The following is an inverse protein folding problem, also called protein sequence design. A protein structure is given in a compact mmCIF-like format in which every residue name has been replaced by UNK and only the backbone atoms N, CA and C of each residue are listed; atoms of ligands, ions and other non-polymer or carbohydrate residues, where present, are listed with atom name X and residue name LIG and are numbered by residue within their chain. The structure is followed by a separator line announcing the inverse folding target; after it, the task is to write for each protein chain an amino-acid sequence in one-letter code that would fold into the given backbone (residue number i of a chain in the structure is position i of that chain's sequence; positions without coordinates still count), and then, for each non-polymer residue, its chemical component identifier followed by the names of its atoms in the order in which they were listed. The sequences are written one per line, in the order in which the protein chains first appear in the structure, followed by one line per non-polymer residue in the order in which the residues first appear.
data_IF_457199009834
#
_entry.id   IF_457199009834
#
_cell.length_a   1.000
_cell.length_b   1.000
_cell.length_c   1.000
_cell.angle_alpha   90.00
_cell.angle_beta   90.00
_cell.angle_gamma   90.00
#
_symmetry.space_group_name_H-M   'P 1'
#
loop_
_entity.id
_entity.type
_entity.pdbx_description
1 polymer ?
#
# COMPACT_ATOMS: atom_id res chain seq x y z
N UNK A 1 3.81 14.21 -1.02
CA UNK A 1 3.21 15.53 -1.63
C UNK A 1 1.87 15.40 -2.45
N UNK A 2 0.98 15.40 -1.66
CA UNK A 2 -0.59 15.10 -1.77
C UNK A 2 -1.25 16.44 -2.63
N UNK A 3 -1.97 15.93 -4.06
CA UNK A 3 -2.44 16.66 -4.18
C UNK A 3 -3.89 16.39 -4.79
N UNK A 4 -5.07 17.20 -4.72
CA UNK A 4 -6.69 17.19 -4.54
C UNK A 4 -7.37 17.75 -5.63
N UNK A 5 -7.75 17.00 -6.22
CA UNK A 5 -8.26 17.86 -7.74
C UNK A 5 -10.02 18.38 -7.01
N UNK A 6 -10.41 17.37 -6.34
CA UNK A 6 -11.71 18.15 -5.37
C UNK A 6 -11.47 19.25 -5.06
N UNK A 7 -10.43 19.71 -4.31
CA UNK A 7 -9.79 21.05 -3.12
C UNK A 7 -9.54 21.77 -3.63
N UNK A 8 -8.99 21.88 -5.06
CA UNK A 8 -7.69 22.62 -5.56
C UNK A 8 -6.61 23.18 -4.70
N UNK A 9 -6.42 22.32 -4.11
CA UNK A 9 -5.15 22.77 -3.14
C UNK A 9 -4.17 21.62 -2.69
N UNK A 10 -3.01 21.93 -3.12
CA UNK A 10 -1.54 21.23 -2.53
C UNK A 10 -1.62 20.78 -1.18
N UNK A 11 -1.19 20.08 -0.38
CA UNK A 11 -0.83 20.11 0.95
C UNK A 11 0.36 19.47 0.66
N UNK A 12 1.41 19.75 1.70
CA UNK A 12 2.94 19.56 1.71
C UNK A 12 2.90 18.61 3.77
N UNK A 13 3.16 17.85 3.19
CA UNK A 13 2.78 16.79 4.31
C UNK A 13 4.64 16.29 4.36
N UNK A 14 4.99 16.80 6.09
CA UNK A 14 6.32 16.47 5.75
C UNK A 14 6.10 14.77 6.30
N UNK A 15 7.08 14.19 5.65
CA UNK A 15 7.26 13.02 6.74
C UNK A 15 7.71 12.96 8.08
N UNK A 16 6.73 12.09 9.21
CA UNK A 16 7.14 11.52 10.11
C UNK A 16 7.62 10.56 10.43
N UNK A 17 8.45 10.28 11.40
CA UNK A 17 8.77 8.67 11.43
C UNK A 17 7.07 7.67 11.50
N UNK A 18 6.38 8.23 12.17
CA UNK A 18 5.50 7.20 12.14
C UNK A 18 4.62 7.29 10.74
N UNK A 19 4.48 8.33 10.13
CA UNK A 19 4.19 7.86 8.67
C UNK A 19 5.21 6.85 8.10
N UNK A 20 5.96 6.63 7.92
CA UNK A 20 7.36 5.48 7.61
C UNK A 20 7.13 4.52 7.95
N UNK A 21 6.36 4.43 9.12
CA UNK A 21 6.53 3.05 9.63
C UNK A 21 6.18 1.81 8.97
N UNK A 22 4.53 2.06 8.02
CA UNK A 22 4.28 1.50 7.49
C UNK A 22 4.97 0.50 6.00
N UNK A 23 5.78 1.47 5.71
CA UNK A 23 6.73 1.95 4.56
C UNK A 23 7.94 0.69 5.55
N UNK A 24 8.82 1.00 6.53
CA UNK A 24 9.19 0.46 6.82
C UNK A 24 8.91 -1.08 7.62
N UNK A 25 8.30 -1.44 7.57
CA UNK A 25 7.44 -2.53 8.18
C UNK A 25 7.42 -3.23 6.51
N UNK A 26 6.91 -2.72 5.65
CA UNK A 26 6.59 -3.33 4.22
C UNK A 26 8.35 -3.73 3.64
N UNK A 27 9.35 -2.67 3.82
CA UNK A 27 11.15 -3.75 3.39
C UNK A 27 11.03 -4.74 4.02
N UNK A 28 11.06 -4.15 5.44
CA UNK A 28 11.08 -5.42 6.06
C UNK A 28 10.56 -7.11 5.85
N UNK A 29 9.05 -6.76 5.44
CA UNK A 29 8.13 -7.89 5.25
C UNK A 29 9.28 -8.13 3.73
N UNK A 30 9.34 -7.62 2.63
CA UNK A 30 9.68 -8.28 1.56
C UNK A 30 11.52 -8.80 1.66
N UNK A 31 12.06 -8.14 2.71
CA UNK A 31 13.91 -8.71 3.15
C UNK A 31 13.74 -10.20 3.26
N UNK A 32 11.97 -10.58 4.84
CA UNK A 32 12.08 -11.71 4.87
C UNK A 32 11.28 -12.99 3.97
N UNK A 33 10.63 -12.51 2.84
CA UNK A 33 9.98 -12.83 1.58
C UNK A 33 11.50 -13.72 1.09
N UNK A 34 12.47 -12.82 0.84
CA UNK A 34 13.58 -12.94 -0.16
C UNK A 34 14.41 -14.37 0.60
N UNK A 35 14.68 -14.04 1.98
CA UNK A 35 15.41 -14.81 2.69
C UNK A 35 14.55 -16.48 2.88
N UNK A 36 13.54 -16.68 3.29
CA UNK A 36 13.03 -17.72 2.56
C UNK A 36 12.39 -18.43 1.47
N UNK A 37 12.70 -17.50 0.47
CA UNK A 37 12.78 -17.89 -0.99
C UNK A 37 11.58 -18.35 -1.38
N UNK A 38 11.01 -17.02 -0.78
CA UNK A 38 9.63 -16.80 -1.64
C UNK A 38 9.53 -15.37 -2.77
N UNK A 39 11.12 -15.09 -2.76
CA UNK A 39 11.37 -14.43 -4.05
C UNK A 39 12.35 -14.42 -4.97
N UNK A 40 12.20 -15.09 -6.23
CA UNK A 40 13.68 -15.19 -6.87
C UNK A 40 14.26 -13.96 -6.98
N UNK A 41 15.83 -14.32 -7.32
CA UNK A 41 16.55 -13.26 -7.98
C UNK A 41 15.35 -12.17 -8.85
N UNK A 42 14.64 -12.80 -9.78
CA UNK A 42 14.59 -12.21 -10.88
C UNK A 42 13.26 -11.21 -10.10
N UNK A 43 12.81 -11.23 -9.16
CA UNK A 43 11.94 -10.10 -8.63
C UNK A 43 12.98 -8.68 -7.93
N UNK A 44 14.20 -8.82 -7.56
CA UNK A 44 15.23 -7.50 -7.77
C UNK A 44 15.72 -7.34 -9.31
N UNK A 45 15.63 -7.84 -10.40
CA UNK A 45 15.54 -7.51 -11.65
C UNK A 45 14.54 -7.27 -12.09
N UNK A 46 12.82 -7.13 -11.46
CA UNK A 46 12.04 -6.84 -12.32
C UNK A 46 11.07 -6.21 -11.29
N UNK A 47 11.16 -5.40 -10.44
CA UNK A 47 10.51 -5.19 -9.47
C UNK A 47 11.43 -3.92 -8.79
N UNK A 48 11.09 -2.79 -8.91
CA UNK A 48 11.41 -1.41 -8.58
C UNK A 48 10.58 -0.96 -7.37
N UNK A 49 10.77 -0.62 -6.32
CA UNK A 49 10.61 -0.04 -4.96
C UNK A 49 10.77 1.50 -4.66
N UNK A 50 9.61 2.20 -4.88
CA UNK A 50 10.12 3.78 -4.84
C UNK A 50 8.97 4.48 -3.85
N UNK A 51 9.81 5.73 -3.60
CA UNK A 51 8.96 6.75 -2.56
C UNK A 51 8.53 7.64 -3.46
N UNK A 52 7.33 8.03 -3.42
CA UNK A 52 7.02 9.32 -3.73
C UNK A 52 6.83 9.21 -5.52
N UNK A 53 7.13 8.26 -6.00
CA UNK A 53 6.95 8.69 -7.32
C UNK A 53 5.11 9.47 -8.22
N UNK A 54 5.53 10.06 -9.12
CA UNK A 54 4.08 10.92 -9.59
C UNK A 54 3.44 10.30 -10.83
N UNK A 55 2.27 9.89 -10.58
CA UNK A 55 1.25 9.13 -11.68
C UNK A 55 0.47 10.19 -11.88
N UNK A 56 0.28 10.08 -12.95
CA UNK A 56 -0.59 11.39 -13.96
C UNK A 56 -1.63 10.88 -14.58
N UNK A 57 -1.42 9.50 -15.47
CA UNK A 57 -2.12 9.04 -16.68
C UNK A 57 -3.50 8.18 -16.30
N UNK A 58 -4.16 9.13 -15.34
CA UNK A 58 -5.18 8.44 -14.76
C UNK A 58 -6.63 8.67 -15.83
N UNK A 59 -7.66 7.61 -15.92
CA UNK A 59 -8.53 8.13 -16.87
C UNK A 59 -9.66 7.78 -16.51
N UNK A 60 -10.79 8.22 -17.34
CA UNK A 60 -12.46 8.05 -17.07
C UNK A 60 -12.49 9.11 -16.07
N UNK A 61 -13.36 9.12 -15.17
CA UNK A 61 -13.92 10.12 -14.32
C UNK A 61 -12.52 10.79 -13.40
N UNK A 62 -11.72 10.34 -13.87
CA UNK A 62 -10.11 10.51 -12.92
C UNK A 62 -9.24 11.29 -13.64
N UNK A 63 -9.49 11.37 -15.46
CA UNK A 63 -9.10 11.85 -15.92
C UNK A 63 -8.27 13.26 -15.39
N UNK A 64 -6.77 13.71 -15.64
CA UNK A 64 -6.81 14.85 -15.30
C UNK A 64 -5.80 15.03 -13.72
N UNK A 65 -6.39 14.29 -12.60
CA UNK A 65 -5.71 14.04 -11.50
C UNK A 65 -4.76 13.45 -11.65
N UNK A 66 -4.09 13.94 -10.22
CA UNK A 66 -2.65 12.81 -10.07
C UNK A 66 -2.15 12.52 -9.14
N UNK A 67 -1.50 11.68 -8.46
CA UNK A 67 -1.04 11.64 -6.99
C UNK A 67 0.46 11.14 -7.09
N UNK A 68 0.86 10.89 -6.02
CA UNK A 68 2.03 10.31 -5.38
C UNK A 68 1.57 9.37 -4.04
N UNK A 69 2.49 7.61 -4.05
CA UNK A 69 2.08 7.41 -3.27
C UNK A 69 3.20 6.90 -2.26
N UNK A 70 2.83 7.03 -1.02
CA UNK A 70 3.93 7.10 -0.05
C UNK A 70 5.14 5.88 -0.75
N UNK A 71 4.62 5.28 -0.97
CA UNK A 71 5.84 3.46 -1.29
C UNK A 71 4.90 2.81 -2.93
N UNK A 72 5.41 2.62 -3.68
CA UNK A 72 5.20 1.74 -4.85
C UNK A 72 6.11 0.80 -4.85
N UNK A 73 5.38 -0.30 -5.39
CA UNK A 73 5.76 -1.46 -5.95
C UNK A 73 5.74 -1.63 -7.72
N UNK A 74 6.59 -1.18 -8.38
CA UNK A 74 6.45 -0.60 -9.85
C UNK A 74 7.15 -2.08 -10.31
N UNK A 75 6.11 -2.84 -11.34
CA UNK A 75 6.88 -3.76 -12.25
C UNK A 75 7.69 -3.27 -13.45
N UNK A 76 8.79 -3.74 -13.68
CA UNK A 76 9.46 -3.43 -14.93
C UNK A 76 8.38 -4.41 -15.72
N UNK A 77 8.41 -4.43 -16.54
CA UNK A 77 7.40 -5.17 -17.81
C UNK A 77 8.25 -4.82 -19.49
N UNK A 78 7.38 -5.37 -20.45
CA UNK A 78 8.06 -5.39 -21.83
C UNK A 78 8.87 -6.23 -21.92
N UNK A 79 9.19 -7.50 -23.39
CA UNK A 79 10.02 -8.09 -23.79
C UNK A 79 11.49 -8.15 -23.39
N UNK A 80 11.99 -7.07 -23.10
CA UNK A 80 13.15 -6.85 -22.51
C UNK A 80 13.36 -6.46 -20.66
N UNK A 81 12.14 -6.40 -20.15
CA UNK A 81 12.69 -6.01 -18.89
C UNK A 81 13.25 -4.45 -18.42
N UNK A 82 12.83 -3.74 -19.27
CA UNK A 82 13.10 -2.15 -19.51
C UNK A 82 12.47 -1.21 -19.12
N UNK A 83 11.21 -1.23 -18.98
CA UNK A 83 9.84 -0.09 -18.92
C UNK A 83 9.25 -0.33 -17.65
N UNK A 84 9.25 0.31 -16.75
CA UNK A 84 8.48 0.64 -15.82
C UNK A 84 7.01 0.33 -16.28
N UNK A 85 6.15 -0.57 -15.29
CA UNK A 85 4.47 -0.29 -15.41
C UNK A 85 3.59 0.95 -15.31
N UNK A 86 3.08 1.18 -16.20
CA UNK A 86 2.41 2.58 -16.24
C UNK A 86 1.68 3.21 -14.66
N UNK A 87 1.46 2.00 -13.92
CA UNK A 87 0.53 1.71 -12.47
C UNK A 87 1.07 0.77 -11.74
N UNK A 88 1.84 1.00 -10.36
CA UNK A 88 2.09 0.03 -9.44
C UNK A 88 0.95 -0.33 -8.39
N UNK A 89 1.70 -1.67 -7.94
CA UNK A 89 1.05 -1.75 -6.32
C UNK A 89 1.18 -0.48 -5.37
N UNK A 90 0.48 -0.27 -4.36
CA UNK A 90 0.86 1.33 -3.65
C UNK A 90 0.65 0.78 -2.52
N UNK A 91 1.50 1.69 -1.63
CA UNK A 91 1.05 1.90 -0.05
C UNK A 91 0.62 3.39 0.08
N UNK A 92 -0.17 3.85 1.28
CA UNK A 92 -0.64 4.46 1.79
C UNK A 92 -0.42 4.72 3.15
N UNK A 93 -0.25 5.87 4.00
CA UNK A 93 0.03 6.23 5.15
C UNK A 93 -0.92 7.39 5.36
N UNK A 94 -1.80 7.35 6.78
CA UNK A 94 -2.60 8.56 6.69
C UNK A 94 -2.83 9.19 8.45
N UNK A 95 -2.19 10.12 8.66
CA UNK A 95 -2.63 10.52 10.18
C UNK A 95 -4.00 11.03 10.56
N UNK A 96 -4.36 12.21 9.58
CA UNK A 96 -5.65 13.23 9.47
C UNK A 96 -6.33 13.02 8.83
N UNK A 97 -6.85 11.71 7.92
CA UNK A 97 -7.36 11.03 6.63
C UNK A 97 -8.36 11.12 6.99
N UNK A 98 -10.03 11.31 6.56
CA UNK A 98 -11.43 11.34 6.73
C UNK A 98 -11.15 9.49 6.19
N UNK A 99 -12.33 8.28 6.80
CA UNK A 99 -12.29 7.25 6.02
C UNK A 99 -12.71 7.30 4.46
N UNK A 100 -13.99 8.22 4.38
CA UNK A 100 -13.87 8.67 3.47
C UNK A 100 -12.75 8.87 2.15
N UNK A 101 -12.31 9.58 2.99
CA UNK A 101 -10.93 10.39 1.95
C UNK A 101 -10.14 9.06 1.47
N UNK A 102 -9.96 7.90 1.99
CA UNK A 102 -8.94 7.27 1.58
C UNK A 102 -9.54 6.13 0.98
N UNK A 103 -11.11 5.76 1.01
CA UNK A 103 -11.75 5.46 0.09
C UNK A 103 -11.73 5.83 -1.40
N UNK A 104 -11.90 6.86 -1.35
CA UNK A 104 -11.53 8.08 -2.45
C UNK A 104 -10.11 7.57 -3.34
N UNK A 105 -9.24 7.90 -2.02
CA UNK A 105 -7.57 7.25 -3.04
C UNK A 105 -7.65 6.05 -3.26
N UNK A 106 -8.18 5.18 -3.02
CA UNK A 106 -8.25 4.14 -3.53
C UNK A 106 -8.74 3.63 -4.65
N UNK A 107 -10.44 4.74 -4.48
CA UNK A 107 -11.26 4.63 -5.86
C UNK A 107 -9.98 4.98 -6.97
N UNK A 108 -9.13 5.72 -6.71
CA UNK A 108 -8.50 6.97 -7.08
C UNK A 108 -7.29 6.28 -8.49
N UNK A 109 -6.75 5.39 -7.22
CA UNK A 109 -5.81 4.26 -7.85
C UNK A 109 -6.24 3.34 -9.00
N UNK A 110 -7.79 2.81 -8.21
CA UNK A 110 -8.23 1.18 -8.78
C UNK A 110 -8.77 1.62 -10.24
N UNK A 111 -9.97 2.40 -9.81
CA UNK A 111 -10.82 2.62 -11.10
C UNK A 111 -10.30 4.01 -12.00
N UNK A 112 -9.42 4.83 -11.26
CA UNK A 112 -8.71 5.60 -11.94
C UNK A 112 -7.66 5.13 -13.24
N UNK A 113 -6.92 4.19 -13.00
CA UNK A 113 -6.13 3.61 -13.58
C UNK A 113 -6.19 2.29 -14.71
N UNK A 114 -7.67 2.18 -14.66
CA UNK A 114 -8.44 0.95 -15.50
C UNK A 114 -8.49 -0.24 -14.47
N UNK A 115 -7.87 -0.31 -13.32
CA UNK A 115 -7.66 -1.30 -12.49
C UNK A 115 -6.19 -1.61 -12.47
N UNK A 116 -5.66 -1.14 -13.27
CA UNK A 116 -4.21 -1.22 -13.29
C UNK A 116 -3.35 -1.42 -12.22
N UNK A 117 -4.00 -0.60 -11.21
CA UNK A 117 -3.45 -0.61 -10.08
C UNK A 117 -3.95 -1.97 -8.83
N UNK A 118 -3.58 -3.16 -8.60
CA UNK A 118 -4.15 -3.88 -8.13
C UNK A 118 -4.78 -3.94 -7.01
N UNK A 119 -3.18 -3.82 -6.04
CA UNK A 119 -3.44 -3.98 -4.37
C UNK A 119 -3.38 -2.13 -4.29
N UNK A 120 -3.88 -1.56 -3.38
CA UNK A 120 -3.99 -0.24 -2.52
C UNK A 120 -3.82 -0.63 -0.73
N UNK A 121 -2.69 -0.50 -0.71
CA UNK A 121 -2.60 -1.16 1.40
C UNK A 121 -2.51 0.60 1.82
N UNK A 122 -3.14 0.77 2.60
CA UNK A 122 -3.99 2.01 3.47
C UNK A 122 -3.47 1.78 5.08
N UNK A 123 -2.04 2.52 5.31
CA UNK A 123 -2.55 2.63 7.08
C UNK A 123 -3.01 3.85 7.31
N UNK A 124 -3.73 3.89 8.58
CA UNK A 124 -3.75 5.24 9.22
C UNK A 124 -4.24 4.94 10.71
N UNK A 125 -3.32 5.80 10.70
CA UNK A 125 -3.25 6.21 12.12
C UNK A 125 -3.78 7.00 12.82
N UNK A 126 -4.74 7.07 13.88
CA UNK A 126 -6.11 7.81 14.51
C UNK A 126 -5.20 8.90 15.46
N UNK A 127 -5.93 9.79 15.49
CA UNK A 127 -5.38 11.24 16.60
C UNK A 127 -5.68 10.11 17.97
N UNK A 128 -4.39 10.54 18.95
CA UNK A 128 -4.38 10.07 20.53
C UNK A 128 -5.79 10.33 20.99
N UNK A 129 -6.32 9.24 21.58
CA UNK A 129 -7.67 9.31 22.48
C UNK A 129 -7.34 9.83 23.59
N UNK A 130 -8.36 10.35 24.66
CA UNK A 130 -8.51 11.00 25.95
C UNK A 130 -7.28 10.18 26.92
N UNK A 131 -6.87 8.77 26.93
CA UNK A 131 -5.93 8.44 27.55
C UNK A 131 -4.63 8.91 26.70
N UNK A 132 -4.66 9.08 25.62
CA UNK A 132 -3.20 9.05 24.92
C UNK A 132 -2.68 8.26 24.27
N UNK A 133 -3.74 7.30 24.02
CA UNK A 133 -3.55 5.81 22.82
C UNK A 133 -4.13 6.17 21.33
N UNK A 134 -2.92 5.36 20.66
CA UNK A 134 -2.77 5.44 18.94
C UNK A 134 -3.52 4.48 18.74
N UNK A 135 -4.86 4.54 17.65
CA UNK A 135 -5.03 3.87 17.05
C UNK A 135 -4.86 3.23 15.84
N UNK A 136 -4.73 2.17 15.05
CA UNK A 136 -3.95 1.96 14.10
C UNK A 136 -4.80 0.59 13.06
N UNK A 137 -5.19 1.53 11.95
CA UNK A 137 -5.52 0.42 11.02
C UNK A 137 -5.29 -0.08 10.01
N UNK A 138 -5.04 -0.62 9.48
CA UNK A 138 -4.65 -1.29 8.03
C UNK A 138 -5.85 -1.54 7.34
N UNK A 139 -5.90 -1.05 6.20
CA UNK A 139 -6.79 -1.90 4.97
C UNK A 139 -6.00 -1.91 4.02
N UNK A 140 -6.40 -3.38 3.06
CA UNK A 140 -6.24 -3.97 1.96
C UNK A 140 -7.31 -3.80 0.76
N UNK A 141 -7.56 -2.86 -0.38
CA UNK A 141 -8.53 -2.47 -1.04
C UNK A 141 -7.64 -3.44 -2.46
N UNK A 142 -7.90 -4.53 -3.25
CA UNK A 142 -8.02 -5.11 -4.32
C UNK A 142 -8.99 -5.00 -5.61
N UNK A 143 -8.54 -4.56 -6.59
CA UNK A 143 -9.42 -4.25 -8.26
C UNK A 143 -9.32 -5.73 -8.68
N UNK A 144 -10.15 -5.73 -9.76
CA UNK A 144 -10.58 -6.85 -10.39
C UNK A 144 -9.66 -6.89 -11.83
N UNK A 145 -9.52 -8.02 -12.57
CA UNK A 145 -8.53 -7.79 -13.24
C UNK A 145 -9.81 -8.21 -14.67
N UNK A 146 -10.78 -7.38 -14.96
CA UNK A 146 -11.59 -6.92 -15.96
C UNK A 146 -11.71 -5.44 -16.53
N UNK A 147 -10.41 -4.90 -16.33
CA UNK A 147 -10.06 -3.82 -16.52
C UNK A 147 -11.27 -2.44 -16.89
N UNK A 148 -12.75 -2.92 -15.95
CA UNK A 148 -13.78 -2.46 -15.49
C UNK A 148 -13.79 -1.15 -14.69
N UNK A 149 -12.99 -0.69 -14.38
CA UNK A 149 -12.97 -0.13 -12.79
C UNK A 149 -13.48 -0.28 -11.41
N UNK A 150 -14.06 -1.90 -11.12
CA UNK A 150 -14.38 -2.26 -10.70
C UNK A 150 -13.48 -2.73 -9.13
N UNK A 151 -13.82 -2.09 -8.59
CA UNK A 151 -13.48 -2.90 -6.34
C UNK A 151 -13.33 -4.18 -6.44
N UNK A 152 -12.81 -4.71 -5.94
CA UNK A 152 -12.80 -6.44 -5.77
C UNK A 152 -13.25 -6.00 -4.03
N UNK A 153 -14.72 -6.89 -3.55
CA UNK A 153 -14.91 -7.45 -2.45
C UNK A 153 -14.22 -8.06 -2.28
N UNK A 154 -13.72 -8.69 -0.71
CA UNK A 154 -13.94 -7.46 0.16
C UNK A 154 -12.56 -6.91 0.46
N UNK A 155 -12.55 -5.95 1.01
CA UNK A 155 -11.79 -5.10 1.56
C UNK A 155 -11.25 -5.66 2.85
N UNK A 156 -9.90 -5.81 2.75
CA UNK A 156 -9.17 -6.77 4.44
C UNK A 156 -9.34 -5.33 5.26
N UNK A 157 -9.43 -5.14 6.40
CA UNK A 157 -9.89 -3.97 7.35
C UNK A 157 -9.29 -5.19 8.92
N UNK A 158 -7.68 -4.81 9.18
CA UNK A 158 -7.27 -5.21 10.31
C UNK A 158 -6.56 -3.90 11.23
N UNK A 159 -7.26 -4.11 12.82
CA UNK A 159 -6.92 -3.39 13.83
C UNK A 159 -5.50 -3.92 14.24
N UNK A 160 -4.62 -2.97 13.88
CA UNK A 160 -3.24 -3.01 14.42
C UNK A 160 -3.09 -3.07 15.81
N UNK A 161 -3.88 -1.70 16.28
CA UNK A 161 -4.29 -1.35 17.44
C UNK A 161 -5.40 -0.17 17.27
N UNK A 162 -6.20 -0.88 18.52
CA UNK A 162 -6.26 -2.15 19.62
C UNK A 162 -5.64 -3.74 18.97
N UNK A 163 -4.69 -4.34 19.73
CA UNK A 163 -4.96 -5.65 19.29
C UNK A 163 -6.13 -6.12 19.08
N UNK A 164 -6.57 -6.57 18.23
CA UNK A 164 -8.29 -7.53 18.40
C UNK A 164 -7.67 -8.36 19.70
N UNK A 165 -8.62 -9.55 20.00
CA UNK A 165 -9.21 -10.31 21.27
C UNK A 165 -8.72 -11.42 20.50
N UNK A 166 -9.09 -12.05 19.08
CA UNK A 166 -8.82 -12.48 18.33
C UNK A 166 -8.01 -13.04 17.39
N UNK A 167 -7.63 -14.46 17.21
CA UNK A 167 -6.41 -14.67 16.09
C UNK A 167 -7.10 -13.68 14.93
N UNK A 168 -6.22 -12.71 14.33
CA UNK A 168 -6.14 -12.30 12.66
C UNK A 168 -4.92 -12.83 11.94
N UNK A 169 -5.19 -13.77 11.30
CA UNK A 169 -4.66 -14.11 9.89
C UNK A 169 -4.03 -13.14 9.32
N UNK A 170 -2.90 -13.04 8.48
CA UNK A 170 -1.94 -12.54 7.93
C UNK A 170 -2.48 -11.98 6.59
N UNK A 171 -3.38 -11.13 6.44
CA UNK A 171 -3.40 -11.20 5.29
C UNK A 171 -2.28 -11.74 3.99
N UNK A 172 -2.11 -11.59 2.68
CA UNK A 172 -1.23 -11.67 1.69
C UNK A 172 -1.62 -11.26 0.25
N UNK A 173 -0.43 -11.03 -0.08
CA UNK A 173 -0.73 -10.72 -1.76
C UNK A 173 0.47 -11.33 -2.69
N UNK A 174 -0.20 -12.08 -3.50
CA UNK A 174 0.29 -12.42 -4.69
C UNK A 174 1.54 -12.01 -5.14
N UNK A 175 2.42 -12.73 -6.16
CA UNK A 175 3.00 -11.72 -6.81
C UNK A 175 2.70 -11.66 -8.39
N UNK A 176 1.24 -12.34 -9.30
CA UNK A 176 0.30 -11.57 -9.51
C UNK A 176 -0.51 -10.49 -9.22
N UNK A 177 -0.62 -10.30 -8.28
CA UNK A 177 -1.26 -8.93 -7.50
C UNK A 177 -0.10 -7.87 -7.83
N UNK A 178 1.38 -8.24 -7.24
CA UNK A 178 2.19 -7.07 -7.44
C UNK A 178 2.55 -6.77 -8.93
N UNK A 179 2.42 -7.67 -10.00
CA UNK A 179 2.44 -7.53 -11.59
C UNK A 179 1.45 -7.64 -12.30
N UNK A 180 0.25 -7.06 -11.65
CA UNK A 180 -0.54 -6.47 -11.94
C UNK A 180 -1.38 -7.80 -13.79
N UNK A 181 -0.58 -8.79 -13.45
CA UNK A 181 -0.45 -10.12 -14.59
C UNK A 181 0.32 -10.75 -14.98
N UNK A 182 0.90 -9.14 -15.01
CA UNK A 182 2.50 -9.33 -15.76
C UNK A 182 3.89 -10.25 -15.12
N UNK A 183 3.47 -11.09 -14.17
CA UNK A 183 4.34 -11.52 -13.38
C UNK A 183 5.25 -12.61 -14.18
N UNK A 184 6.36 -12.70 -14.52
CA UNK A 184 7.35 -13.80 -14.92
C UNK A 184 7.43 -15.07 -15.18
N UNK A 185 7.24 -15.45 -15.91
CA UNK A 185 7.35 -17.73 -16.37
C UNK A 185 8.38 -17.94 -15.18
N UNK A 186 9.25 -17.49 -14.96
CA UNK A 186 10.34 -17.68 -14.20
C UNK A 186 10.02 -17.85 -12.50
N UNK A 187 8.85 -16.68 -12.22
CA UNK A 187 8.69 -17.06 -10.98
C UNK A 187 6.72 -17.94 -10.45
N UNK A 188 6.52 -18.00 -9.39
CA UNK A 188 5.27 -18.53 -9.43
C UNK A 188 4.52 -17.05 -8.83
N UNK A 189 3.87 -17.04 -9.86
CA UNK A 189 2.74 -16.22 -10.14
C UNK A 189 1.36 -16.05 -8.66
N UNK A 190 1.61 -17.73 -8.25
CA UNK A 190 0.76 -17.36 -7.11
C UNK A 190 1.52 -17.80 -5.62
N UNK A 191 2.48 -17.43 -5.89
CA UNK A 191 3.39 -17.21 -4.69
C UNK A 191 2.67 -15.85 -3.82
N UNK A 192 2.31 -16.51 -2.85
CA UNK A 192 1.58 -15.37 -1.54
C UNK A 192 2.66 -14.50 -0.49
N UNK A 193 2.96 -13.56 -0.56
CA UNK A 193 3.76 -12.74 0.48
C UNK A 193 2.92 -11.80 1.26
N UNK A 194 3.11 -12.96 2.85
CA UNK A 194 2.53 -12.68 4.06
C UNK A 194 2.69 -11.14 4.40
N UNK A 195 1.26 -10.66 4.34
CA UNK A 195 1.33 -8.81 5.44
C UNK A 195 1.45 -9.86 6.89
N UNK A 196 2.67 -9.52 7.37
CA UNK A 196 2.79 -10.20 8.93
C UNK A 196 2.31 -8.88 9.47
N UNK A 197 1.45 -9.14 10.46
CA UNK A 197 0.27 -7.86 11.18
C UNK A 197 1.49 -7.38 12.16
N UNK A 198 1.74 -8.57 13.12
CA UNK A 198 2.68 -8.34 13.99
C UNK A 198 3.77 -8.05 13.83
N UNK A 199 4.46 -8.40 13.06
CA UNK A 199 5.50 -6.97 12.45
C UNK A 199 5.34 -5.45 12.64
N UNK A 200 3.95 -5.23 11.65
CA UNK A 200 4.02 -3.79 11.82
C UNK A 200 3.28 -3.27 13.22
N UNK A 201 2.51 -4.23 14.23
CA UNK A 201 2.44 -3.81 14.98
C UNK A 201 3.65 -3.41 16.00
N UNK A 202 5.08 -4.03 16.07
CA UNK A 202 6.30 -3.76 16.48
C UNK A 202 6.80 -2.62 16.03
N UNK A 203 6.65 -2.56 14.53
CA UNK A 203 7.70 -1.52 14.15
C UNK A 203 6.96 0.05 14.87
N UNK A 204 5.28 -0.15 14.46
CA UNK A 204 4.83 1.04 14.81
C UNK A 204 4.62 1.38 16.37
N UNK A 205 4.77 0.15 17.05
CA UNK A 205 4.80 0.79 18.69
C UNK A 205 5.70 1.28 18.93
N UNK A 206 7.13 1.31 18.30
CA UNK A 206 8.05 1.59 18.41
C UNK A 206 8.24 3.32 18.49
N UNK A 207 7.54 3.33 17.34
CA UNK A 207 7.42 4.99 16.93
C UNK A 207 6.70 5.87 17.29
N UNK A 208 5.26 5.58 17.92
CA UNK A 208 4.05 5.53 18.62
C UNK A 208 4.77 6.06 20.01
N UNK A 209 5.70 5.32 20.64
CA UNK A 209 6.36 5.17 22.03
C UNK A 209 7.40 6.62 21.94
N UNK A 210 8.28 6.57 21.14
CA UNK A 210 9.42 7.91 20.55
C UNK A 210 8.46 8.78 20.59
N UNK A 211 7.33 9.12 19.64
CA UNK A 211 6.34 10.17 20.14
C UNK A 211 5.59 10.68 21.55
N UNK A 212 5.69 9.95 22.69
CA UNK A 212 5.29 10.04 23.87
C UNK A 212 4.06 9.44 23.97
N UNK A 213 3.26 8.76 23.00
CA UNK A 213 2.31 7.87 22.85
C UNK A 213 2.05 6.50 23.66
N UNK A 214 1.26 5.49 23.45
CA UNK A 214 0.18 4.89 24.36
C UNK A 214 0.22 4.19 22.93
N UNK A 215 0.79 2.65 22.40
CA UNK A 215 -0.54 1.73 21.51
C UNK A 215 -1.73 1.05 22.06
N UNK A 216 -3.02 1.81 21.68
CA UNK A 216 -4.48 1.32 22.14
C UNK A 216 -4.38 -0.29 22.53
#
# INVERSE_FOLDING_TARGET
MHWFFSENRLKVVMPSAMHECAGAWLSKMITRASRRKLLSNDWEDTMDIMTGPEYRNFIGQHAGSFKQPDMAFVPIVGPDWIQCAAFPSVLESGWNESIARREEDARLWQEGSGNAVRVVLQAKVHEPDYRNCIHLVLSVTRAYPDGLGRLALPTHYANIFPIPPDYQKDPTISLDEFYAENCSSTMNAKTEIPLNLSMLRNVAAKYIRDRGYLPA
#
